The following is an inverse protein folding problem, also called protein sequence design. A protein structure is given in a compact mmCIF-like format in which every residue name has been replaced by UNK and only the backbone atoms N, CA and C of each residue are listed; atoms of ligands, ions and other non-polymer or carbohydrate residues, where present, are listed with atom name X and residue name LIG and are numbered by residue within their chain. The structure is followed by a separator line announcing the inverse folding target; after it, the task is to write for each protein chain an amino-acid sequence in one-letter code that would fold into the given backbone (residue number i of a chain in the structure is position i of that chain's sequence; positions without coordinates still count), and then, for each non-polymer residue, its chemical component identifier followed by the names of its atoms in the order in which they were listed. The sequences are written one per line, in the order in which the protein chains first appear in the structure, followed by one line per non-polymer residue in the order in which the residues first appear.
data_IF_222458417719
#
_entry.id   IF_222458417719
#
_cell.length_a   1.000
_cell.length_b   1.000
_cell.length_c   1.000
_cell.angle_alpha   90.00
_cell.angle_beta   90.00
_cell.angle_gamma   90.00
#
_symmetry.space_group_name_H-M   'P 1'
#
loop_
_entity.id
_entity.type
_entity.pdbx_description
1 polymer ?
#
# COMPACT_ATOMS: atom_id res chain seq x y z
N UNK A 1 0.91 -10.30 3.55
CA UNK A 1 1.43 -9.68 2.30
C UNK A 1 2.54 -9.59 3.03
N UNK A 2 4.01 -9.75 1.89
CA UNK A 2 5.18 -10.18 2.14
C UNK A 2 6.37 -8.92 2.85
N UNK A 3 5.95 -7.65 2.80
CA UNK A 3 6.79 -7.09 3.37
C UNK A 3 7.37 -6.74 4.46
N UNK A 4 8.23 -8.25 4.71
CA UNK A 4 8.90 -8.08 6.25
C UNK A 4 9.84 -7.00 6.37
N UNK A 5 10.49 -6.76 7.43
CA UNK A 5 11.99 -5.36 7.92
C UNK A 5 13.32 -6.20 7.09
N UNK A 6 13.18 -7.48 6.81
CA UNK A 6 14.32 -7.53 6.47
C UNK A 6 14.22 -7.56 4.70
N UNK A 7 13.27 -6.90 3.95
CA UNK A 7 13.25 -6.08 2.55
C UNK A 7 12.73 -4.29 2.55
N UNK A 8 13.36 -4.11 3.51
CA UNK A 8 14.07 -2.29 3.96
C UNK A 8 15.47 -2.69 4.44
N UNK A 9 16.39 -1.89 3.23
CA UNK A 9 17.34 -1.66 3.52
C UNK A 9 17.66 -0.03 3.52
N UNK A 10 19.26 -0.06 4.30
CA UNK A 10 19.52 0.76 4.22
C UNK A 10 21.05 1.27 3.06
N UNK A 11 21.52 2.56 2.79
CA UNK A 11 22.61 2.64 1.98
C UNK A 11 23.08 3.70 2.93
N UNK A 12 24.79 3.00 2.88
CA UNK A 12 25.62 4.71 3.98
C UNK A 12 25.94 5.00 2.80
N UNK A 13 25.68 6.79 2.77
CA UNK A 13 26.26 7.82 1.34
C UNK A 13 27.84 7.95 1.94
N UNK A 14 28.61 8.93 0.64
CA UNK A 14 30.03 8.90 1.26
C UNK A 14 30.03 9.87 2.30
N UNK A 15 29.19 10.53 2.94
CA UNK A 15 29.29 11.38 4.13
C UNK A 15 29.24 10.73 4.97
N UNK A 16 28.65 9.16 5.42
CA UNK A 16 28.70 8.13 6.68
C UNK A 16 27.11 8.37 7.20
N UNK A 17 26.28 8.95 6.28
CA UNK A 17 24.88 9.11 6.94
C UNK A 17 23.74 8.42 6.09
N UNK A 18 22.89 7.64 6.80
CA UNK A 18 22.00 6.19 5.68
C UNK A 18 21.29 6.90 5.36
N UNK A 19 21.03 6.11 3.88
CA UNK A 19 19.51 7.05 3.19
C UNK A 19 19.05 5.27 3.15
N UNK A 20 17.21 5.56 2.60
CA UNK A 20 16.70 4.33 2.45
C UNK A 20 17.14 3.61 0.98
N UNK A 21 17.56 2.41 0.97
CA UNK A 21 17.87 1.55 -0.46
C UNK A 21 16.74 1.51 -1.33
N UNK A 22 16.95 2.04 -2.66
CA UNK A 22 15.22 1.59 -3.79
C UNK A 22 14.52 0.29 -3.16
N UNK A 23 12.84 0.02 -3.26
CA UNK A 23 12.82 -0.68 -3.10
C UNK A 23 13.08 -2.13 -3.62
N UNK A 24 12.90 -3.25 -3.10
CA UNK A 24 13.31 -4.74 -3.85
C UNK A 24 12.39 -5.44 -3.53
N UNK A 25 12.06 -6.38 -4.13
CA UNK A 25 11.75 -7.99 -3.77
C UNK A 25 10.25 -7.65 -3.69
N UNK A 26 9.48 -6.68 -4.70
CA UNK A 26 8.37 -6.20 -4.50
C UNK A 26 7.55 -7.39 -5.83
N UNK A 27 6.75 -8.08 -5.03
CA UNK A 27 6.04 -9.06 -5.62
C UNK A 27 4.50 -8.72 -5.18
N UNK A 28 3.44 -9.24 -5.77
CA UNK A 28 1.86 -9.35 -5.52
C UNK A 28 1.05 -10.15 -5.38
N UNK A 29 1.61 -10.61 -4.22
CA UNK A 29 1.57 -11.76 -3.17
C UNK A 29 -0.13 -12.62 -3.37
N UNK A 30 -0.63 -12.22 -3.42
CA UNK A 30 -1.95 -12.13 -3.58
C UNK A 30 -2.72 -13.16 -4.95
N UNK A 31 -1.73 -13.21 -5.74
CA UNK A 31 -1.28 -14.50 -6.67
C UNK A 31 -1.42 -15.51 -6.57
N UNK A 32 -0.54 -15.75 -5.56
CA UNK A 32 0.33 -17.00 -5.05
C UNK A 32 -0.69 -17.55 -3.80
N UNK A 33 -0.65 -16.56 -2.78
CA UNK A 33 -1.12 -16.75 -1.32
C UNK A 33 -2.00 -16.02 -0.51
N UNK A 34 -3.40 -16.94 -0.02
CA UNK A 34 -4.23 -16.01 0.51
C UNK A 34 -3.63 -15.41 1.84
N UNK A 35 -2.54 -14.02 1.60
CA UNK A 35 -1.87 -13.24 2.38
C UNK A 35 -2.74 -12.30 3.24
N UNK A 36 -2.56 -11.70 4.43
CA UNK A 36 -3.05 -10.71 4.79
C UNK A 36 -2.63 -9.46 3.55
N UNK A 37 -3.49 -8.20 4.14
CA UNK A 37 -3.24 -7.18 3.35
C UNK A 37 -1.56 -6.35 3.55
N UNK A 38 -1.32 -6.45 5.00
CA UNK A 38 0.04 -6.58 5.60
C UNK A 38 0.65 -6.81 6.16
N UNK A 39 2.24 -6.72 5.95
CA UNK A 39 3.16 -7.55 6.47
C UNK A 39 3.22 -7.68 8.09
N UNK A 40 3.04 -6.62 8.73
CA UNK A 40 2.91 -6.58 10.43
C UNK A 40 2.04 -7.51 10.78
N UNK A 41 2.38 -8.54 11.83
CA UNK A 41 1.08 -8.67 12.41
C UNK A 41 0.22 -8.02 13.01
N UNK A 42 0.76 -6.89 13.46
CA UNK A 42 -0.80 -6.06 14.21
C UNK A 42 -1.50 -5.14 13.45
N UNK A 43 -0.78 -5.32 11.67
CA UNK A 43 -1.73 -4.45 10.29
C UNK A 43 -1.08 -3.04 10.70
N UNK A 44 -1.71 -2.49 10.12
CA UNK A 44 -1.31 -0.61 10.20
C UNK A 44 -1.40 0.00 11.74
N UNK A 45 -1.84 -0.10 12.31
CA UNK A 45 -1.91 0.23 14.38
C UNK A 45 -1.15 -0.92 14.88
N UNK A 46 -0.34 -0.79 16.04
CA UNK A 46 -0.27 -0.81 17.10
C UNK A 46 -1.21 -1.57 17.96
N UNK A 47 -1.40 -2.64 19.04
CA UNK A 47 -2.42 -2.51 20.13
C UNK A 47 -3.87 -2.78 19.60
N UNK A 48 -3.99 -3.54 18.70
CA UNK A 48 -5.17 -3.84 18.48
C UNK A 48 -6.09 -2.42 18.13
N UNK A 49 -5.22 -1.16 17.80
CA UNK A 49 -6.18 0.23 17.28
C UNK A 49 -6.70 0.27 15.98
N UNK A 50 -7.95 0.33 15.43
CA UNK A 50 -8.73 0.53 14.47
C UNK A 50 -8.98 1.59 14.45
N UNK A 51 -9.16 2.33 12.77
CA UNK A 51 -9.84 3.82 12.44
C UNK A 51 -11.61 3.10 12.22
N UNK A 52 -12.99 3.85 12.48
CA UNK A 52 -13.78 3.77 12.52
C UNK A 52 -13.93 3.08 10.58
N UNK A 53 -12.75 3.62 10.22
CA UNK A 53 -12.78 2.94 8.53
C UNK A 53 -12.84 1.58 8.42
N UNK A 54 -11.86 1.37 9.20
CA UNK A 54 -11.71 -0.30 9.11
C UNK A 54 -12.30 -0.90 9.60
N UNK A 55 -13.13 -0.75 10.69
CA UNK A 55 -13.91 -1.50 11.64
C UNK A 55 -15.70 -1.50 10.51
N UNK A 56 -15.59 -0.72 9.99
CA UNK A 56 -16.90 -0.43 8.98
C UNK A 56 -16.83 -1.30 7.89
N UNK A 57 -15.25 -1.62 7.10
CA UNK A 57 -15.21 -1.87 6.00
C UNK A 57 -14.75 -2.73 5.55
N UNK A 58 -13.99 -3.56 6.56
CA UNK A 58 -13.01 -4.80 6.76
C UNK A 58 -12.02 -4.59 5.93
N UNK A 59 -11.55 -3.39 5.31
CA UNK A 59 -10.20 -3.32 4.28
C UNK A 59 -9.27 -2.12 4.77
N UNK A 60 -8.80 -1.66 4.57
CA UNK A 60 -7.92 -0.98 4.55
C UNK A 60 -8.01 0.51 4.06
N UNK A 61 -8.88 1.86 4.05
CA UNK A 61 -9.34 2.85 2.60
C UNK A 61 -8.07 3.65 2.99
N UNK A 62 -8.87 5.09 2.45
CA UNK A 62 -7.85 6.39 2.60
C UNK A 62 -7.81 6.98 4.29
N UNK A 63 -9.06 6.79 4.61
CA UNK A 63 -8.96 7.45 6.31
C UNK A 63 -7.77 6.68 7.20
N UNK A 64 -7.84 5.56 6.75
CA UNK A 64 -7.06 4.49 7.39
C UNK A 64 -5.15 5.39 7.38
N UNK A 65 -4.90 5.39 5.96
CA UNK A 65 -3.82 5.81 5.86
C UNK A 65 -3.66 7.39 6.15
N UNK A 66 -4.59 8.17 5.85
CA UNK A 66 -4.37 9.01 6.60
C UNK A 66 -4.18 9.48 8.20
N UNK A 67 -5.00 8.84 8.65
CA UNK A 67 -4.71 8.61 10.14
C UNK A 67 -3.65 8.21 10.61
N UNK A 68 -3.07 6.74 9.99
CA UNK A 68 -2.04 6.54 10.19
C UNK A 68 -0.49 7.61 9.48
N UNK A 69 -0.81 8.58 8.28
CA UNK A 69 0.19 9.52 8.39
C UNK A 69 0.59 10.08 9.58
N UNK A 70 -0.57 10.62 9.83
CA UNK A 70 -0.45 12.13 11.09
C UNK A 70 -0.72 10.93 12.21
N UNK A 71 -0.37 10.08 12.90
CA UNK A 71 0.23 9.28 13.77
C UNK A 71 1.63 8.95 13.92
N UNK A 72 2.20 8.94 13.15
CA UNK A 72 3.66 8.72 12.88
C UNK A 72 4.30 10.22 12.98
N UNK A 73 3.75 11.00 12.97
CA UNK A 73 4.06 12.79 13.02
C UNK A 73 4.05 13.26 11.21
N UNK A 74 3.94 12.69 10.29
CA UNK A 74 3.74 13.60 9.33
C UNK A 74 3.02 14.82 9.05
N UNK A 75 3.52 15.94 9.01
CA UNK A 75 2.79 17.35 8.45
C UNK A 75 1.29 16.42 7.24
N UNK A 76 0.10 17.54 7.99
CA UNK A 76 -1.04 16.74 6.90
C UNK A 76 -0.87 17.37 5.01
N UNK A 77 -0.27 18.38 4.83
CA UNK A 77 0.21 18.43 3.25
C UNK A 77 0.93 17.72 2.99
N UNK A 78 1.60 16.72 3.31
CA UNK A 78 2.04 16.37 3.09
C UNK A 78 1.74 14.30 3.06
N UNK A 79 0.93 14.02 3.98
CA UNK A 79 0.35 13.00 3.88
C UNK A 79 -1.46 12.57 2.65
N UNK A 80 -1.45 14.12 2.48
CA UNK A 80 -2.32 14.40 1.66
C UNK A 80 -1.57 14.07 -0.14
N UNK A 81 -0.53 14.77 0.05
CA UNK A 81 0.82 14.42 -1.46
C UNK A 81 0.70 13.06 -1.31
N UNK A 82 1.00 12.44 -1.09
CA UNK A 82 1.31 10.86 -0.83
C UNK A 82 0.11 10.53 -0.98
N UNK A 83 -0.86 10.65 -0.34
CA UNK A 83 -2.23 9.59 -0.85
C UNK A 83 -2.62 10.02 -2.34
N UNK A 84 -2.52 11.33 -2.62
CA UNK A 84 -3.21 11.85 -3.86
C UNK A 84 -2.71 11.29 -4.94
N UNK A 85 -1.08 10.71 -4.50
CA UNK A 85 0.46 10.14 -6.03
C UNK A 85 -0.43 8.65 -5.88
N UNK A 86 -0.66 8.29 -4.99
CA UNK A 86 -1.36 6.50 -5.17
C UNK A 86 -2.89 6.46 -5.41
N UNK A 87 -3.80 7.41 -5.21
CA UNK A 87 -4.94 7.31 -5.59
C UNK A 87 -5.36 7.06 -6.78
N UNK A 88 -4.26 8.16 -7.49
CA UNK A 88 -4.58 8.30 -9.13
C UNK A 88 -4.18 6.68 -10.11
N UNK A 89 -4.90 6.43 -10.82
CA UNK A 89 -5.05 5.25 -11.70
C UNK A 89 -3.54 5.70 -12.65
N UNK A 90 -3.22 4.50 -12.82
CA UNK A 90 -1.75 4.93 -14.22
C UNK A 90 -1.84 3.61 -14.81
N UNK A 91 -2.11 4.04 -15.93
CA UNK A 91 -1.89 3.51 -17.60
C UNK A 91 -0.57 2.25 -17.78
N UNK A 92 0.52 2.73 -17.13
CA UNK A 92 1.39 2.34 -17.09
C UNK A 92 1.85 0.93 -16.29
N UNK A 93 0.70 0.88 -15.35
CA UNK A 93 0.31 -0.50 -14.38
C UNK A 93 -0.46 -1.40 -15.60
N UNK A 94 -1.53 -0.97 -16.39
CA UNK A 94 -1.57 -1.98 -17.07
C UNK A 94 -0.71 -2.70 -18.63
N UNK A 95 -0.14 -1.64 -18.65
CA UNK A 95 0.91 -1.70 -19.68
C UNK A 95 2.07 -2.42 -19.49
N UNK A 96 2.58 -2.42 -18.06
CA UNK A 96 3.33 -3.36 -17.29
C UNK A 96 2.99 -4.75 -17.09
N UNK A 97 1.73 -4.92 -17.04
CA UNK A 97 0.84 -6.17 -16.77
C UNK A 97 1.11 -7.03 -17.91
N UNK A 98 0.69 -6.23 -18.95
CA UNK A 98 0.59 -6.96 -20.14
C UNK A 98 1.56 -7.12 -20.89
N UNK A 99 2.87 -7.04 -21.12
CA UNK A 99 3.81 -7.27 -21.00
C UNK A 99 4.95 -8.19 -20.37
N UNK A 100 4.29 -8.35 -18.99
CA UNK A 100 4.91 -9.55 -18.30
C UNK A 100 4.81 -10.75 -18.88
N UNK A 101 5.50 -11.97 -18.16
CA UNK A 101 5.07 -13.40 -18.45
C UNK A 101 4.51 -14.24 -17.63
N UNK A 102 3.28 -13.06 -17.36
CA UNK A 102 2.41 -13.98 -16.61
C UNK A 102 0.64 -14.40 -17.79
N UNK A 103 0.36 -15.82 -17.17
CA UNK A 103 -0.59 -15.95 -18.23
C UNK A 103 -2.03 -14.69 -18.49
N UNK A 104 -2.80 -15.59 -19.04
CA UNK A 104 -3.76 -14.83 -19.12
C UNK A 104 -4.73 -14.35 -17.84
N UNK A 105 -4.66 -15.29 -16.97
CA UNK A 105 -6.02 -15.45 -15.94
C UNK A 105 -4.86 -14.88 -14.97
N UNK A 106 -3.64 -14.77 -14.77
CA UNK A 106 -2.98 -14.32 -13.02
C UNK A 106 -2.45 -12.36 -14.29
N UNK A 107 -3.10 -12.22 -15.57
CA UNK A 107 -2.59 -10.92 -15.79
C UNK A 107 -3.89 -10.38 -15.16
N UNK A 108 -5.04 -11.07 -15.52
CA UNK A 108 -6.55 -10.68 -15.35
C UNK A 108 -6.22 -10.62 -13.75
N UNK A 109 -6.13 -11.37 -13.09
CA UNK A 109 -6.12 -11.78 -11.18
C UNK A 109 -5.47 -10.77 -10.87
N UNK A 110 -3.72 -10.46 -11.63
CA UNK A 110 -3.39 -9.10 -11.25
C UNK A 110 -3.99 -7.86 -11.10
N UNK A 111 -4.81 -7.48 -12.54
CA UNK A 111 -5.29 -6.30 -12.45
C UNK A 111 -6.58 -5.88 -11.85
N UNK A 112 -6.88 -7.45 -11.43
CA UNK A 112 -8.27 -6.87 -10.58
C UNK A 112 -8.02 -6.61 -9.07
N UNK A 113 -6.96 -7.04 -8.31
CA UNK A 113 -6.52 -6.79 -7.70
C UNK A 113 -5.63 -6.07 -7.67
N UNK A 114 -4.67 -5.07 -8.28
CA UNK A 114 -4.75 -3.79 -8.31
C UNK A 114 -6.14 -3.05 -8.60
N UNK A 115 -7.04 -3.00 -9.12
CA UNK A 115 -8.36 -1.89 -9.11
C UNK A 115 -8.99 -2.20 -7.91
N UNK A 116 -9.05 -3.08 -7.02
CA UNK A 116 -9.82 -3.38 -5.88
C UNK A 116 -8.93 -2.14 -4.99
N UNK A 117 -7.55 -2.15 -4.90
CA UNK A 117 -6.68 -1.44 -3.81
C UNK A 117 -7.16 0.01 -4.48
N UNK A 118 -6.92 0.25 -5.84
CA UNK A 118 -6.68 1.02 -5.86
C UNK A 118 -8.71 2.00 -5.96
N UNK A 119 -9.52 1.06 -5.56
CA UNK A 119 -10.90 1.83 -5.29
C UNK A 119 -11.27 1.87 -3.95
N UNK A 120 -10.52 0.93 -2.86
CA UNK A 120 -10.45 1.34 -1.76
C UNK A 120 -9.69 2.61 -1.04
N UNK A 121 -8.48 2.91 -1.64
CA UNK A 121 -7.94 3.96 -1.48
C UNK A 121 -8.76 5.44 -1.74
N UNK A 122 -9.42 5.21 -2.67
CA UNK A 122 -10.54 6.38 -3.34
C UNK A 122 -11.91 6.29 -2.40
N UNK A 123 -11.97 5.49 -1.67
CA UNK A 123 -12.80 5.39 -0.42
C UNK A 123 -12.94 6.11 0.65
N UNK A 124 -13.51 7.05 1.41
CA UNK A 124 -13.33 7.76 2.09
C UNK A 124 -14.88 7.68 3.20
N UNK A 125 -14.94 7.63 4.35
CA UNK A 125 -16.05 7.57 5.39
C UNK A 125 -16.50 8.89 5.57
N UNK A 126 -15.58 10.01 5.49
CA UNK A 126 -15.95 11.33 6.12
C UNK A 126 -16.86 12.18 5.20
N UNK A 127 -16.63 11.89 4.02
CA UNK A 127 -18.25 12.25 2.91
C UNK A 127 -19.36 11.88 3.07
N UNK A 128 -19.48 11.25 3.75
CA UNK A 128 -21.05 10.33 3.96
C UNK A 128 -21.79 10.52 5.01
N UNK A 129 -21.80 11.20 6.06
CA UNK A 129 -22.28 12.09 7.18
C UNK A 129 -22.92 13.29 6.78
#
# INVERSE_FOLDING_TARGET
GDAHLKNYGVLETKQGDYILSPAYDLINTSLHTDDTAMALDEGLFRDGCTTESFEANGFYAYDDFYEFGLKIGLMKSRVIKILNRFKANRESVQSLTDRSFLNGEMKEAYMNSYQNKLKALNYSMVGRI
#
